data_IF_543922174967
#
_entry.id   IF_543922174967
#
_cell.length_a   1.000
_cell.length_b   1.000
_cell.length_c   1.000
_cell.angle_alpha   90.00
_cell.angle_beta   90.00
_cell.angle_gamma   90.00
#
_symmetry.space_group_name_H-M   'P 1'
#
loop_
_entity.id
_entity.type
_entity.pdbx_description
1 polymer ?
#
# COMPACT_ATOMS: atom_id res chain seq x y z
N UNK A 1 57.27 -24.76 -22.13
CA UNK A 1 56.03 -24.14 -22.80
C UNK A 1 54.76 -24.47 -22.12
N UNK A 2 54.38 -25.05 -20.83
CA UNK A 2 53.41 -25.20 -20.21
C UNK A 2 52.63 -23.64 -18.87
N UNK A 3 53.62 -23.50 -18.61
CA UNK A 3 53.31 -22.08 -17.78
C UNK A 3 53.05 -21.03 -18.74
N UNK A 4 53.24 -20.90 -20.15
CA UNK A 4 52.70 -20.31 -20.87
C UNK A 4 51.16 -20.06 -21.63
N UNK A 5 51.03 -21.57 -21.50
CA UNK A 5 49.34 -21.96 -21.96
C UNK A 5 48.90 -21.66 -20.43
N UNK A 6 49.44 -22.02 -19.14
CA UNK A 6 48.39 -21.62 -18.50
C UNK A 6 48.00 -20.37 -18.09
N UNK A 7 48.98 -19.35 -18.47
CA UNK A 7 48.94 -18.37 -18.23
C UNK A 7 47.78 -17.49 -19.40
N UNK A 8 48.10 -18.26 -20.49
CA UNK A 8 46.67 -17.92 -21.62
C UNK A 8 45.38 -18.38 -21.76
N UNK A 9 45.02 -19.55 -20.79
CA UNK A 9 44.30 -20.44 -20.27
C UNK A 9 43.38 -18.51 -18.90
N UNK A 10 44.48 -18.88 -18.61
CA UNK A 10 44.32 -17.71 -17.12
C UNK A 10 43.46 -16.55 -17.76
N UNK A 11 44.09 -15.81 -18.32
CA UNK A 11 43.42 -14.37 -19.06
C UNK A 11 42.16 -14.34 -19.88
N UNK A 12 42.09 -16.27 -20.19
CA UNK A 12 40.88 -16.13 -21.25
C UNK A 12 39.70 -16.70 -20.26
N UNK A 13 39.64 -17.05 -19.11
CA UNK A 13 39.09 -17.33 -18.60
C UNK A 13 38.20 -16.04 -17.47
N UNK A 14 39.61 -15.15 -16.91
CA UNK A 14 38.97 -13.60 -16.68
C UNK A 14 37.86 -12.82 -17.65
N UNK A 15 38.82 -13.01 -18.63
CA UNK A 15 38.19 -12.10 -19.60
C UNK A 15 36.50 -12.59 -19.92
N UNK A 16 36.27 -13.89 -20.01
CA UNK A 16 35.15 -14.64 -20.17
C UNK A 16 34.03 -14.00 -18.82
N UNK A 17 34.95 -14.55 -17.45
CA UNK A 17 34.20 -14.27 -16.24
C UNK A 17 33.36 -12.61 -16.30
N UNK A 18 35.37 -12.01 -16.57
CA UNK A 18 34.29 -10.04 -16.57
C UNK A 18 33.01 -9.95 -17.70
N UNK A 19 33.34 -10.75 -19.14
CA UNK A 19 31.87 -10.20 -19.66
C UNK A 19 30.82 -11.19 -19.22
N UNK A 20 30.61 -12.24 -18.80
CA UNK A 20 29.59 -12.50 -17.93
C UNK A 20 29.10 -11.65 -17.08
N UNK A 21 29.89 -10.86 -16.46
CA UNK A 21 29.48 -10.19 -14.92
C UNK A 21 29.13 -9.18 -15.81
N UNK A 22 29.44 -8.33 -16.53
CA UNK A 22 29.03 -7.48 -17.01
C UNK A 22 28.05 -7.19 -17.82
N UNK A 23 27.67 -8.41 -18.65
CA UNK A 23 26.45 -8.37 -19.36
C UNK A 23 25.60 -9.02 -18.31
N UNK A 24 25.63 -9.45 -17.00
CA UNK A 24 24.31 -9.93 -15.84
C UNK A 24 24.49 -8.66 -16.02
N UNK A 25 24.91 -7.40 -15.26
CA UNK A 25 24.65 -5.78 -14.82
C UNK A 25 24.28 -5.35 -15.59
N UNK A 26 24.54 -5.23 -17.40
CA UNK A 26 23.52 -4.71 -17.85
C UNK A 26 22.13 -5.40 -18.22
N UNK A 27 22.10 -6.22 -17.99
CA UNK A 27 20.68 -7.12 -18.25
C UNK A 27 19.81 -6.94 -16.93
N UNK A 28 20.47 -6.54 -15.69
CA UNK A 28 20.01 -6.84 -14.55
C UNK A 28 19.26 -5.28 -15.03
N UNK A 29 19.78 -4.07 -15.18
CA UNK A 29 19.74 -3.13 -15.23
C UNK A 29 18.24 -2.78 -16.15
N UNK A 30 18.59 -3.22 -17.32
CA UNK A 30 17.68 -3.20 -18.20
C UNK A 30 15.94 -3.38 -18.11
N UNK A 31 15.96 -4.95 -16.95
CA UNK A 31 14.88 -5.40 -16.46
C UNK A 31 14.60 -4.68 -15.36
N UNK A 32 15.38 -4.50 -14.53
CA UNK A 32 14.61 -3.14 -13.61
C UNK A 32 14.15 -2.16 -14.31
N UNK A 33 14.79 -1.19 -15.48
CA UNK A 33 13.78 -0.59 -15.75
C UNK A 33 12.46 -0.18 -16.63
N UNK A 34 12.96 -1.47 -17.39
CA UNK A 34 11.17 -1.95 -17.30
C UNK A 34 10.24 -2.58 -16.49
N UNK A 35 10.49 -2.72 -15.63
CA UNK A 35 9.62 -3.73 -14.31
C UNK A 35 9.21 -2.03 -13.34
N UNK A 36 10.18 -1.26 -13.40
CA UNK A 36 10.00 0.43 -12.74
C UNK A 36 8.53 1.02 -14.00
N UNK A 37 8.55 1.16 -15.14
CA UNK A 37 7.51 1.58 -15.71
C UNK A 37 6.29 1.89 -15.56
N UNK A 38 5.66 0.37 -14.91
CA UNK A 38 4.53 0.16 -14.75
C UNK A 38 4.10 0.68 -13.23
N UNK A 39 5.14 1.23 -12.83
CA UNK A 39 4.84 1.79 -11.14
C UNK A 39 5.54 3.31 -11.25
N UNK A 40 5.46 4.05 -11.94
CA UNK A 40 5.69 5.41 -12.19
C UNK A 40 4.81 6.02 -12.83
N UNK A 41 4.85 7.34 -12.53
CA UNK A 41 3.22 8.04 -12.39
C UNK A 41 3.62 9.58 -13.52
N UNK A 42 3.46 9.54 -14.69
CA UNK A 42 3.80 10.63 -15.35
C UNK A 42 2.77 11.91 -15.06
N UNK A 43 4.12 13.14 -14.77
CA UNK A 43 3.58 14.35 -13.69
C UNK A 43 3.50 14.09 -12.13
N UNK A 44 3.81 12.77 -11.77
CA UNK A 44 3.68 13.10 -10.24
C UNK A 44 5.31 12.24 -9.80
N UNK A 45 5.66 13.21 -8.65
CA UNK A 45 6.46 12.59 -7.71
C UNK A 45 6.42 11.79 -7.11
N UNK A 46 7.29 10.58 -6.49
CA UNK A 46 7.18 9.61 -5.29
C UNK A 46 7.04 10.55 -3.61
N UNK A 47 6.30 10.37 -3.41
CA UNK A 47 5.94 10.74 -2.38
C UNK A 47 6.48 10.18 -0.82
N UNK A 48 7.03 10.39 -0.02
CA UNK A 48 7.88 9.48 1.20
C UNK A 48 9.31 9.42 1.11
N UNK A 49 9.99 9.31 2.01
CA UNK A 49 11.07 9.13 2.22
C UNK A 49 11.93 7.91 0.90
N UNK A 50 12.87 8.45 0.17
CA UNK A 50 13.90 7.47 -0.47
C UNK A 50 14.73 7.12 -0.46
N UNK A 51 15.26 5.94 -0.53
CA UNK A 51 16.43 5.35 0.13
C UNK A 51 16.46 4.31 1.32
N UNK A 52 17.60 4.74 1.62
CA UNK A 52 17.79 4.01 3.52
C UNK A 52 17.11 4.28 4.01
N UNK A 53 16.29 2.90 5.01
CA UNK A 53 15.16 3.44 6.25
C UNK A 53 15.63 4.18 7.08
N UNK A 54 15.40 5.27 7.76
CA UNK A 54 15.98 5.60 9.27
C UNK A 54 15.57 4.83 10.46
N UNK A 55 14.94 4.16 9.69
CA UNK A 55 14.76 2.53 10.76
C UNK A 55 15.99 1.47 10.49
N UNK A 56 16.86 1.19 9.93
CA UNK A 56 17.90 0.95 8.87
C UNK A 56 18.65 -0.31 10.47
N UNK A 57 19.06 0.97 11.15
CA UNK A 57 20.17 0.83 12.51
C UNK A 57 19.30 1.13 13.76
N UNK A 58 17.99 0.37 13.54
CA UNK A 58 16.90 0.18 14.78
C UNK A 58 17.87 -0.43 16.16
N UNK A 59 18.58 -1.84 15.92
CA UNK A 59 19.09 -2.52 16.41
C UNK A 59 20.30 -2.22 16.81
N UNK A 60 20.89 -1.29 16.11
CA UNK A 60 22.32 -0.60 16.59
C UNK A 60 22.63 -0.80 18.18
N UNK A 61 23.96 -1.14 18.39
CA UNK A 61 24.35 -0.60 20.14
C UNK A 61 23.98 0.40 20.21
N UNK A 62 24.39 1.61 19.56
CA UNK A 62 24.31 3.08 20.20
C UNK A 62 22.94 3.24 20.25
N UNK A 63 21.69 2.55 19.93
CA UNK A 63 20.60 2.99 20.26
C UNK A 63 19.44 2.22 21.18
N UNK A 64 20.66 1.02 22.40
CA UNK A 64 20.66 0.37 23.35
C UNK A 64 20.24 1.33 24.50
N UNK A 65 18.87 1.02 25.61
CA UNK A 65 18.69 2.38 26.11
C UNK A 65 20.05 2.54 27.69
N UNK A 66 20.65 1.43 27.66
CA UNK A 66 22.21 1.73 28.70
C UNK A 66 22.72 2.95 28.90
N UNK A 67 22.53 3.71 28.07
CA UNK A 67 23.23 4.98 27.81
C UNK A 67 22.18 6.44 28.06
N UNK A 68 21.16 6.62 27.91
CA UNK A 68 20.09 7.34 28.36
C UNK A 68 20.72 7.95 29.16
N UNK A 69 21.88 9.14 28.83
CA UNK A 69 21.87 10.55 29.72
C UNK A 69 20.38 10.85 30.07
N UNK A 70 19.96 10.99 31.37
CA UNK A 70 19.08 11.64 32.52
C UNK A 70 18.19 12.99 31.45
N UNK A 71 19.27 13.50 30.59
CA UNK A 71 18.99 15.16 30.08
C UNK A 71 18.93 14.94 28.59
N UNK A 72 18.56 13.85 28.25
CA UNK A 72 18.18 13.57 26.83
C UNK A 72 16.84 13.23 26.02
N UNK A 73 17.03 14.70 25.63
CA UNK A 73 15.83 14.92 24.80
C UNK A 73 14.91 14.05 23.60
N UNK A 74 14.31 13.36 23.96
CA UNK A 74 13.53 12.24 23.28
C UNK A 74 13.31 12.94 21.49
N UNK A 75 13.85 12.49 20.92
CA UNK A 75 13.55 12.38 18.91
C UNK A 75 13.27 11.62 18.57
N UNK A 76 12.28 12.34 17.27
CA UNK A 76 11.65 11.12 16.55
C UNK A 76 12.35 11.08 15.71
N UNK A 77 12.64 9.27 15.57
CA UNK A 77 13.60 8.41 14.58
C UNK A 77 13.03 8.79 12.94
N UNK A 78 11.81 8.14 13.02
CA UNK A 78 11.13 8.11 11.51
C UNK A 78 9.29 8.31 11.53
N UNK A 79 8.86 8.48 10.94
CA UNK A 79 7.62 8.70 10.33
C UNK A 79 6.93 7.77 9.48
N UNK A 80 5.67 7.48 9.73
CA UNK A 80 5.03 6.43 8.84
C UNK A 80 3.61 6.49 8.77
N UNK A 81 3.55 6.48 7.84
CA UNK A 81 1.71 6.89 7.27
C UNK A 81 1.22 5.30 6.42
N UNK A 82 -0.28 4.90 6.49
CA UNK A 82 -0.15 3.97 6.23
C UNK A 82 -1.59 4.51 5.44
N UNK A 83 -1.37 4.39 4.09
CA UNK A 83 -2.50 5.50 2.87
C UNK A 83 -3.61 4.17 3.08
N UNK A 84 -3.29 3.16 3.20
CA UNK A 84 -4.50 1.94 2.91
C UNK A 84 -4.20 1.09 4.35
N UNK A 85 -5.21 1.49 5.05
CA UNK A 85 -4.94 0.18 6.30
C UNK A 85 -4.84 -0.80 6.44
N UNK A 86 -3.57 -1.11 6.80
CA UNK A 86 -3.23 -2.41 7.35
C UNK A 86 -2.60 -3.21 6.46
N UNK A 87 -1.87 -2.14 5.12
CA UNK A 87 -1.30 -2.40 4.06
C UNK A 87 0.50 -1.90 4.38
N UNK A 88 1.70 -2.10 3.96
CA UNK A 88 2.84 -1.63 4.39
C UNK A 88 2.70 -0.53 4.42
N UNK A 89 3.28 -0.06 5.42
CA UNK A 89 3.55 1.64 5.47
C UNK A 89 4.72 2.54 4.69
N UNK A 90 4.16 3.63 4.29
CA UNK A 90 4.95 4.23 3.83
C UNK A 90 6.21 5.38 4.89
N UNK A 91 7.04 5.40 4.67
CA UNK A 91 8.01 6.23 5.60
C UNK A 91 8.12 7.47 5.05
N UNK A 92 7.89 8.47 5.88
CA UNK A 92 8.13 10.28 5.58
C UNK A 92 9.25 10.78 6.44
N UNK A 93 9.91 12.39 5.61
CA UNK A 93 10.52 12.72 6.16
C UNK A 93 9.80 13.79 7.22
N UNK A 94 8.47 14.31 6.43
CA UNK A 94 7.54 15.45 6.48
C UNK A 94 6.37 14.78 6.45
N UNK A 95 5.35 15.77 7.00
CA UNK A 95 3.94 15.69 6.33
C UNK A 95 2.83 16.60 6.76
N UNK A 96 1.81 17.29 6.47
CA UNK A 96 1.06 18.36 6.76
C UNK A 96 0.19 17.11 8.03
N UNK A 97 -0.22 18.00 9.29
CA UNK A 97 -1.08 17.59 10.14
C UNK A 97 -2.42 18.13 9.44
N UNK A 98 -3.33 17.55 8.95
CA UNK A 98 -4.53 17.94 8.96
C UNK A 98 -6.03 17.48 10.23
N UNK A 99 -6.96 17.77 10.03
CA UNK A 99 -8.03 17.33 10.46
C UNK A 99 -7.96 15.84 11.03
N UNK A 100 -7.85 15.37 10.18
CA UNK A 100 -7.69 13.67 10.35
C UNK A 100 -6.65 12.86 10.39
N UNK A 101 -5.49 13.57 11.17
CA UNK A 101 -3.89 13.27 11.47
C UNK A 101 -3.45 13.71 10.37
N UNK A 102 -2.62 12.84 9.92
CA UNK A 102 -1.39 12.98 9.07
C UNK A 102 -2.15 12.84 7.33
N UNK A 103 -1.66 13.97 6.61
CA UNK A 103 -1.59 13.41 5.57
C UNK A 103 -1.83 12.46 4.81
N UNK A 104 -2.62 12.04 3.53
CA UNK A 104 -2.72 10.68 2.91
C UNK A 104 -2.50 9.62 4.16
N UNK A 105 -2.74 9.50 5.41
CA UNK A 105 -2.91 8.44 6.73
C UNK A 105 -4.35 7.44 6.44
N UNK A 106 -4.62 6.49 6.45
CA UNK A 106 -5.54 5.40 6.46
C UNK A 106 -6.56 6.25 5.59
N UNK A 107 -6.49 6.72 4.27
CA UNK A 107 -7.60 7.00 3.33
C UNK A 107 -8.40 6.36 3.12
N UNK A 108 -7.79 4.90 2.71
CA UNK A 108 -8.31 3.80 2.33
C UNK A 108 -8.74 2.60 3.28
N UNK A 109 -9.51 1.27 3.09
CA UNK A 109 -9.32 -0.05 3.75
C UNK A 109 -10.08 -0.72 2.36
N UNK A 110 -9.60 -2.36 3.11
CA UNK A 110 -10.35 -3.04 2.13
C UNK A 110 -11.47 -3.69 3.24
N UNK A 111 -12.52 -3.90 2.30
CA UNK A 111 -13.34 -5.13 3.27
C UNK A 111 -13.85 -6.21 2.54
N UNK A 112 -14.62 -7.37 3.54
CA UNK A 112 -15.00 -8.38 2.61
C UNK A 112 -16.16 -8.03 3.47
N UNK A 113 -17.78 -8.71 2.26
CA UNK A 113 -19.26 -8.71 2.53
C UNK A 113 -18.73 -9.80 3.23
N UNK A 114 -20.04 -9.65 4.24
CA UNK A 114 -20.25 -10.93 5.61
C UNK A 114 -21.68 -11.24 5.51
N UNK A 115 -22.56 -12.22 5.19
CA UNK A 115 -23.23 -12.47 5.38
C UNK A 115 -23.77 -12.64 7.38
N UNK A 116 -24.72 -12.40 8.16
CA UNK A 116 -24.47 -12.61 9.64
C UNK A 116 -26.14 -13.02 10.07
N UNK A 117 -26.90 -13.60 10.47
CA UNK A 117 -27.93 -14.15 10.70
C UNK A 117 -28.06 -12.59 12.07
N UNK A 118 -30.04 -12.50 11.52
CA UNK A 118 -30.14 -10.90 11.58
C UNK A 118 -30.40 -12.08 13.47
N UNK A 119 -30.69 -11.46 14.71
CA UNK A 119 -30.97 -11.97 15.74
C UNK A 119 -32.42 -11.48 15.49
N UNK A 120 -33.38 -12.37 15.93
CA UNK A 120 -34.65 -12.54 16.02
C UNK A 120 -35.44 -11.61 17.17
N UNK A 121 -36.08 -10.85 16.81
CA UNK A 121 -36.60 -9.93 18.23
C UNK A 121 -37.80 -11.16 18.60
N UNK A 122 -37.61 -10.75 19.75
CA UNK A 122 -38.60 -11.81 20.41
C UNK A 122 -39.89 -11.46 20.28
N UNK A 123 -40.36 -12.68 20.43
CA UNK A 123 -41.86 -12.74 20.04
C UNK A 123 -42.19 -13.60 18.33
N UNK A 124 -40.70 -13.16 17.46
CA UNK A 124 -41.35 -13.74 16.28
C UNK A 124 -40.36 -15.46 15.60
N UNK A 125 -41.88 -15.85 15.78
CA UNK A 125 -41.73 -17.50 15.04
C UNK A 125 -41.48 -18.09 14.18
N UNK A 126 -40.89 -17.29 13.54
CA UNK A 126 -40.98 -17.12 11.95
C UNK A 126 -39.70 -18.40 11.59
N UNK A 127 -39.84 -19.38 10.91
CA UNK A 127 -39.07 -20.38 10.99
C UNK A 127 -37.74 -19.52 9.94
N UNK A 128 -38.02 -18.64 9.18
CA UNK A 128 -37.19 -18.60 7.80
C UNK A 128 -35.76 -17.26 8.39
N UNK A 129 -34.55 -18.13 8.72
CA UNK A 129 -33.60 -17.02 8.94
C UNK A 129 -33.46 -15.95 8.50
N UNK A 130 -33.34 -14.85 8.10
CA UNK A 130 -32.94 -13.63 8.03
C UNK A 130 -31.51 -13.45 8.01
N UNK A 131 -31.12 -13.47 7.03
CA UNK A 131 -29.10 -12.91 6.57
C UNK A 131 -29.40 -10.98 6.30
N UNK A 132 -28.61 -10.67 6.69
CA UNK A 132 -27.83 -9.55 6.78
C UNK A 132 -26.80 -9.41 5.94
N UNK A 133 -26.49 -8.72 4.87
CA UNK A 133 -25.02 -8.74 3.95
C UNK A 133 -24.36 -7.13 4.45
N UNK A 134 -23.27 -7.38 5.00
CA UNK A 134 -22.52 -6.22 5.47
C UNK A 134 -20.91 -5.98 5.30
N UNK A 135 -20.62 -4.92 4.72
CA UNK A 135 -19.58 -4.86 4.27
C UNK A 135 -18.75 -4.56 5.95
N UNK A 136 -17.92 -5.43 6.28
CA UNK A 136 -16.77 -5.58 7.57
C UNK A 136 -15.28 -5.18 7.01
N UNK A 137 -14.70 -4.03 7.25
CA UNK A 137 -13.09 -4.22 7.11
C UNK A 137 -12.62 -5.47 7.42
N UNK A 138 -11.14 -5.16 6.79
CA UNK A 138 -10.36 -6.42 7.27
C UNK A 138 -9.09 -5.69 7.43
N UNK A 139 -8.13 -6.05 8.46
CA UNK A 139 -7.30 -5.93 9.20
C UNK A 139 -6.18 -7.08 9.31
N UNK A 140 -4.81 -6.95 8.98
CA UNK A 140 -3.44 -7.59 9.09
C UNK A 140 -3.77 -9.11 10.35
N UNK A 141 -4.45 -8.17 10.81
CA UNK A 141 -4.58 -9.48 12.37
C UNK A 141 -6.06 -10.98 11.49
N UNK A 142 -6.59 -10.40 10.67
CA UNK A 142 -7.82 -11.54 10.15
C UNK A 142 -7.11 -12.05 8.83
N UNK A 143 -5.78 -10.97 8.23
CA UNK A 143 -5.60 -11.00 6.56
C UNK A 143 -4.42 -10.62 7.03
N UNK A 144 -3.81 -11.48 7.50
CA UNK A 144 -1.75 -11.33 7.77
C UNK A 144 -1.06 -10.98 6.48
N UNK A 145 -1.52 -11.35 5.68
CA UNK A 145 -1.13 -10.98 3.77
C UNK A 145 -1.65 -9.68 3.53
N UNK A 146 -1.97 -8.33 3.90
CA UNK A 146 -2.42 -6.79 3.80
C UNK A 146 -1.00 -6.09 4.05
N UNK A 147 0.00 -6.42 5.03
CA UNK A 147 1.53 -6.32 5.37
C UNK A 147 1.84 -6.34 4.35
N UNK A 148 1.98 -7.51 3.39
CA UNK A 148 2.63 -7.94 2.14
C UNK A 148 1.97 -6.92 0.65
N UNK A 149 1.12 -6.16 0.94
CA UNK A 149 0.75 -4.74 -0.26
C UNK A 149 1.68 -4.25 -0.07
N UNK A 150 2.46 -3.84 -0.78
CA UNK A 150 3.28 -2.35 -0.87
C UNK A 150 2.03 -1.24 -1.33
N UNK A 151 2.37 0.27 -0.85
CA UNK A 151 1.93 1.61 -1.08
C UNK A 151 2.87 2.27 -1.35
N UNK A 152 2.64 2.86 -2.51
CA UNK A 152 3.49 4.31 -2.91
C UNK A 152 2.31 5.14 -3.29
N UNK A 153 3.19 6.41 -2.37
CA UNK A 153 2.06 7.57 -3.10
C UNK A 153 2.62 8.44 -4.11
N UNK A 154 2.23 9.29 -4.88
CA UNK A 154 2.31 9.79 -6.06
C UNK A 154 1.71 11.52 -5.86
N UNK A 155 2.58 11.77 -5.83
CA UNK A 155 1.92 13.87 -5.59
C UNK A 155 2.22 14.17 -7.02
N UNK A 156 1.14 14.76 -7.53
CA UNK A 156 1.72 16.13 -8.97
C UNK A 156 2.88 16.85 -8.15
N UNK A 157 3.65 17.15 -9.50
CA UNK A 157 5.08 17.64 -9.68
C UNK A 157 5.10 18.74 -10.44
N UNK A 158 4.70 19.76 -10.83
CA UNK A 158 5.13 20.63 -11.39
C UNK A 158 6.29 21.09 -12.27
N UNK A 159 7.64 20.50 -11.74
CA UNK A 159 9.01 20.33 -11.93
C UNK A 159 9.32 19.50 -12.85
N UNK A 160 8.19 18.30 -12.72
CA UNK A 160 8.53 17.03 -13.66
C UNK A 160 8.29 17.45 -15.24
N UNK A 161 8.86 16.86 -16.14
CA UNK A 161 9.17 17.22 -17.51
C UNK A 161 7.87 17.09 -18.12
N UNK A 162 7.00 15.56 -17.96
CA UNK A 162 5.86 15.09 -17.59
C UNK A 162 4.58 15.56 -17.08
N UNK A 163 4.57 16.74 -16.58
CA UNK A 163 3.89 17.71 -15.84
C UNK A 163 2.33 17.82 -16.85
N UNK A 164 1.38 17.43 -16.86
CA UNK A 164 0.34 18.44 -17.00
C UNK A 164 -0.89 18.73 -16.37
N UNK A 165 -1.44 19.73 -16.39
CA UNK A 165 -2.12 20.04 -15.63
C UNK A 165 -3.55 19.54 -15.82
N UNK A 166 -3.64 18.57 -16.61
CA UNK A 166 -4.97 17.71 -17.39
C UNK A 166 -4.72 16.52 -17.38
N UNK A 167 -3.49 15.76 -17.09
CA UNK A 167 -3.14 14.97 -17.11
C UNK A 167 -4.48 13.89 -15.55
N UNK A 168 -4.76 12.69 -16.01
CA UNK A 168 -5.55 11.92 -15.15
C UNK A 168 -5.46 12.12 -13.62
N UNK A 169 -3.99 11.79 -13.59
CA UNK A 169 -3.16 11.71 -12.38
C UNK A 169 -2.88 12.96 -11.23
N UNK A 170 -2.60 14.01 -12.09
CA UNK A 170 -2.35 15.44 -12.01
C UNK A 170 -3.82 16.07 -11.42
N UNK A 171 -5.18 15.67 -12.24
CA UNK A 171 -6.50 16.15 -11.49
C UNK A 171 -6.61 15.53 -10.63
N UNK A 172 -6.14 14.40 -10.04
CA UNK A 172 -6.79 13.30 -9.24
C UNK A 172 -6.18 13.66 -7.77
N UNK A 173 -5.16 14.83 -8.14
CA UNK A 173 -4.49 15.20 -7.00
C UNK A 173 -3.36 14.11 -6.46
N UNK A 174 -3.17 13.52 -7.38
CA UNK A 174 -2.40 12.26 -7.32
C UNK A 174 -2.95 10.79 -6.97
N UNK A 175 -1.95 9.87 -7.29
CA UNK A 175 -2.52 8.36 -6.90
C UNK A 175 -1.47 7.67 -6.34
N UNK A 176 -2.39 6.73 -5.65
CA UNK A 176 -1.69 5.45 -4.74
C UNK A 176 -1.48 4.43 -5.75
N UNK A 177 -0.26 4.06 -6.02
CA UNK A 177 0.49 2.90 -6.84
C UNK A 177 0.48 1.48 -5.53
N UNK A 178 -0.43 0.71 -5.74
CA UNK A 178 -0.28 -0.43 -4.57
C UNK A 178 -0.05 -2.02 -5.79
N UNK A 179 0.95 -2.70 -5.18
CA UNK A 179 1.48 -3.43 -5.59
C UNK A 179 1.56 -5.18 -4.64
N UNK A 180 1.28 -6.43 -5.18
CA UNK A 180 1.44 -7.13 -4.74
C UNK A 180 2.34 -8.74 -5.31
N UNK A 181 2.83 -9.49 -4.81
CA UNK A 181 3.28 -10.70 -5.44
C UNK A 181 2.17 -11.45 -5.96
N UNK A 182 2.47 -11.86 -7.14
CA UNK A 182 1.48 -12.75 -7.67
C UNK A 182 2.25 -13.40 -8.90
N UNK A 183 2.47 -14.90 -8.58
CA UNK A 183 3.03 -15.60 -9.84
C UNK A 183 1.69 -16.63 -9.70
N UNK A 184 1.98 -16.80 -11.24
CA UNK A 184 0.88 -17.59 -11.73
C UNK A 184 0.88 -19.59 -11.50
N UNK A 185 -0.07 -19.99 -11.44
CA UNK A 185 0.70 -21.30 -11.36
C UNK A 185 1.30 -21.95 -12.32
N UNK A 186 2.12 -22.74 -12.48
CA UNK A 186 3.05 -23.75 -13.43
C UNK A 186 2.03 -24.03 -14.51
N UNK A 187 2.07 -23.77 -15.73
CA UNK A 187 1.56 -25.08 -16.89
C UNK A 187 2.71 -25.39 -17.86
N UNK A 188 2.22 -26.47 -18.32
CA UNK A 188 3.31 -26.81 -19.33
C UNK A 188 2.68 -26.30 -20.83
N UNK A 189 2.35 -25.47 -20.84
CA UNK A 189 2.20 -24.26 -22.01
C UNK A 189 2.81 -23.20 -22.19
N UNK A 190 2.11 -22.50 -23.33
CA UNK A 190 3.01 -21.12 -23.82
C UNK A 190 3.17 -20.20 -22.45
N UNK A 191 1.69 -20.17 -21.72
CA UNK A 191 1.61 -19.41 -20.78
C UNK A 191 2.49 -19.65 -19.00
N UNK A 192 3.03 -21.17 -18.66
CA UNK A 192 4.01 -21.76 -18.51
C UNK A 192 5.59 -21.23 -18.51
N UNK A 193 5.95 -21.09 -20.02
CA UNK A 193 6.92 -20.23 -20.43
C UNK A 193 6.90 -18.95 -20.40
N UNK A 194 5.71 -17.99 -20.42
CA UNK A 194 6.20 -16.83 -20.48
C UNK A 194 6.07 -16.75 -18.46
N UNK A 195 5.25 -17.35 -17.80
CA UNK A 195 5.50 -17.29 -16.54
C UNK A 195 6.92 -17.52 -15.94
N UNK A 196 7.99 -18.37 -16.23
CA UNK A 196 8.71 -18.73 -16.17
C UNK A 196 10.19 -17.53 -16.90
N UNK A 197 9.72 -16.94 -17.69
CA UNK A 197 10.50 -16.06 -18.28
C UNK A 197 10.33 -14.34 -16.91
N UNK A 198 9.01 -14.67 -17.23
CA UNK A 198 8.86 -13.60 -15.67
C UNK A 198 9.62 -13.14 -14.44
N UNK A 199 9.51 -14.59 -13.78
CA UNK A 199 10.07 -15.07 -13.03
C UNK A 199 11.62 -14.82 -12.75
N UNK A 200 12.35 -15.20 -14.09
CA UNK A 200 13.67 -15.17 -14.25
C UNK A 200 14.44 -13.74 -14.53
N UNK A 201 13.09 -12.65 -15.21
CA UNK A 201 13.39 -11.63 -15.82
C UNK A 201 13.65 -10.57 -14.09
N UNK A 202 12.17 -10.88 -12.87
CA UNK A 202 12.12 -10.42 -11.96
C UNK A 202 13.35 -10.68 -10.80
N UNK A 203 13.89 -11.97 -10.87
CA UNK A 203 14.88 -12.41 -10.20
C UNK A 203 16.38 -11.69 -10.44
N UNK A 204 16.82 -11.59 -12.00
CA UNK A 204 17.82 -10.71 -12.27
C UNK A 204 17.46 -9.36 -12.21
N UNK A 205 16.26 -8.86 -12.52
CA UNK A 205 16.57 -7.08 -12.11
C UNK A 205 16.69 -6.70 -10.92
N UNK A 206 16.01 -7.50 -10.02
CA UNK A 206 15.50 -7.35 -8.34
C UNK A 206 17.48 -7.80 -7.68
N UNK A 207 18.03 -8.73 -8.69
CA UNK A 207 19.21 -9.18 -8.12
C UNK A 207 19.04 -10.22 -6.72
N UNK A 208 17.97 -10.86 -6.67
CA UNK A 208 17.18 -11.69 -5.59
C UNK A 208 16.77 -13.17 -5.86
N UNK A 209 16.99 -14.12 -5.62
CA UNK A 209 16.63 -15.63 -6.13
C UNK A 209 15.19 -15.69 -5.56
N UNK A 210 14.78 -14.83 -4.42
CA UNK A 210 13.27 -15.24 -3.81
C UNK A 210 12.29 -14.32 -4.44
N UNK A 211 13.03 -13.38 -5.51
CA UNK A 211 11.78 -12.09 -6.27
C UNK A 211 10.99 -12.58 -6.74
N UNK A 212 9.95 -12.35 -6.88
CA UNK A 212 8.10 -12.83 -7.21
C UNK A 212 7.52 -11.18 -8.28
N UNK A 213 7.16 -12.01 -9.33
CA UNK A 213 6.52 -11.03 -10.06
C UNK A 213 5.63 -10.44 -9.45
N UNK A 214 5.45 -8.71 -9.64
CA UNK A 214 4.25 -7.87 -8.59
C UNK A 214 3.33 -7.23 -9.72
N UNK A 215 2.04 -7.69 -9.53
CA UNK A 215 1.03 -6.67 -9.84
C UNK A 215 0.89 -5.26 -9.07
N UNK A 216 0.22 -4.65 -10.24
CA UNK A 216 -0.02 -3.47 -9.95
C UNK A 216 -1.13 -3.18 -9.66
N UNK A 217 -1.74 -2.15 -9.49
CA UNK A 217 -2.70 -1.02 -9.48
C UNK A 217 -2.66 0.32 -9.06
N UNK A 218 -3.56 1.39 -10.02
CA UNK A 218 -3.66 2.75 -9.55
C UNK A 218 -4.95 3.19 -9.04
N UNK A 219 -4.29 3.80 -7.76
CA UNK A 219 -5.95 4.52 -7.39
C UNK A 219 -5.82 5.85 -6.65
N UNK A 220 -6.98 6.85 -7.28
CA UNK A 220 -6.75 8.43 -7.14
C UNK A 220 -6.85 9.06 -6.23
N UNK A 221 -5.97 9.51 -5.17
CA UNK A 221 -6.25 10.39 -4.37
C UNK A 221 -7.29 11.20 -3.85
N UNK A 222 -7.88 11.93 -4.94
CA UNK A 222 -9.17 12.51 -5.05
C UNK A 222 -9.73 12.69 -6.66
N UNK A 223 -10.31 11.92 -6.72
CA UNK A 223 -11.50 11.25 -7.94
C UNK A 223 -11.97 12.54 -8.39
N UNK A 224 -12.01 12.71 -9.64
CA UNK A 224 -12.49 14.09 -10.14
C UNK A 224 -14.04 13.56 -10.28
N UNK A 225 -15.05 14.48 -11.07
CA UNK A 225 -16.74 14.16 -10.61
C UNK A 225 -16.72 12.46 -11.54
N UNK A 226 -16.24 12.73 -12.80
CA UNK A 226 -16.34 11.62 -13.55
C UNK A 226 -15.67 10.32 -13.07
N UNK A 227 -15.32 10.19 -12.15
CA UNK A 227 -14.71 9.11 -11.70
C UNK A 227 -15.48 8.82 -10.72
N UNK A 228 -15.67 9.76 -9.87
CA UNK A 228 -16.93 9.67 -8.96
C UNK A 228 -18.08 9.43 -9.19
N UNK A 229 -18.89 9.14 -10.31
CA UNK A 229 -19.82 9.06 -10.62
C UNK A 229 -19.86 7.84 -10.78
N UNK A 230 -18.69 6.86 -10.86
CA UNK A 230 -18.97 5.42 -10.94
C UNK A 230 -19.02 4.85 -9.32
N UNK A 231 -18.66 5.58 -8.49
CA UNK A 231 -18.17 4.80 -7.19
C UNK A 231 -19.78 5.34 -6.33
N UNK A 232 -20.00 3.42 -5.48
CA UNK A 232 -21.57 3.55 -4.86
C UNK A 232 -20.66 4.05 -3.01
N UNK A 233 -22.00 4.77 -2.32
CA UNK A 233 -21.92 4.69 -1.11
C UNK A 233 -22.51 3.89 -0.26
N UNK A 234 -21.81 3.11 0.68
CA UNK A 234 -21.79 1.69 1.19
C UNK A 234 -21.84 1.82 2.56
N UNK A 235 -22.84 1.59 3.38
CA UNK A 235 -22.24 1.34 5.01
C UNK A 235 -21.66 0.14 5.58
N UNK A 236 -20.04 0.49 5.57
CA UNK A 236 -19.49 0.02 6.33
C UNK A 236 -19.21 -0.49 8.13
N UNK A 237 -19.57 -1.91 8.48
CA UNK A 237 -19.34 -1.93 9.85
C UNK A 237 -17.86 -2.18 10.29
N UNK A 238 -18.11 -1.26 11.27
CA UNK A 238 -16.52 -1.10 11.55
C UNK A 238 -17.01 -0.80 13.56
N UNK A 239 -16.42 -2.04 13.86
CA UNK A 239 -16.75 -2.31 15.25
C UNK A 239 -18.07 -1.78 15.77
N UNK A 240 -18.28 -1.22 16.72
CA UNK A 240 -19.62 -0.84 17.15
C UNK A 240 -20.57 0.66 15.87
N UNK A 241 -19.79 0.60 15.48
CA UNK A 241 -20.41 2.09 14.13
C UNK A 241 -20.38 1.61 12.54
N UNK A 242 -21.59 2.25 12.27
CA UNK A 242 -21.19 1.81 10.59
C UNK A 242 -21.90 2.90 9.61
N UNK A 243 -20.31 3.62 9.84
CA UNK A 243 -20.20 4.77 8.45
C UNK A 243 -20.37 4.52 7.57
N UNK A 244 -20.97 5.46 6.38
CA UNK A 244 -20.78 5.53 5.53
C UNK A 244 -19.59 5.50 4.39
N UNK A 245 -18.90 4.98 3.64
CA UNK A 245 -18.45 5.39 2.90
C UNK A 245 -18.13 4.88 1.19
N UNK A 246 -16.83 5.47 0.58
CA UNK A 246 -17.22 5.17 -0.62
C UNK A 246 -16.66 3.91 -1.57
N UNK A 247 -17.11 3.19 -1.93
CA UNK A 247 -16.80 1.89 -2.84
C UNK A 247 -16.18 2.30 -3.83
N UNK A 248 -14.60 2.01 -3.85
CA UNK A 248 -13.68 2.78 -5.07
C UNK A 248 -13.02 1.62 -5.85
N UNK A 249 -13.76 -0.07 -5.70
CA UNK A 249 -13.35 -0.99 -6.16
C UNK A 249 -13.17 -1.09 -7.83
N UNK A 250 -14.14 -0.01 -8.41
CA UNK A 250 -13.80 -0.25 -9.54
C UNK A 250 -12.80 0.24 -10.60
N UNK A 251 -11.96 0.87 -9.37
CA UNK A 251 -10.47 1.46 -9.93
C UNK A 251 -9.85 -0.05 -10.00
N UNK A 252 -10.08 -1.04 -9.51
CA UNK A 252 -9.23 -2.41 -9.38
C UNK A 252 -9.76 -3.29 -10.67
N UNK A 253 -9.41 -3.39 -11.69
CA UNK A 253 -9.15 -4.50 -12.53
C UNK A 253 -10.14 -5.44 -12.29
N UNK A 254 -10.91 -6.13 -12.68
CA UNK A 254 -11.72 -7.60 -12.40
C UNK A 254 -10.71 -8.30 -12.21
N UNK A 255 -9.79 -8.79 -13.07
CA UNK A 255 -8.77 -9.84 -12.64
C UNK A 255 -7.88 -9.63 -11.96
N UNK A 256 -7.28 -8.45 -11.90
CA UNK A 256 -6.40 -8.26 -10.85
C UNK A 256 -7.22 -8.22 -9.48
N UNK A 257 -8.06 -7.72 -9.29
CA UNK A 257 -8.97 -7.92 -8.29
C UNK A 257 -9.19 -9.57 -7.47
N UNK A 258 -9.65 -10.54 -8.70
CA UNK A 258 -9.59 -11.61 -8.35
C UNK A 258 -8.17 -12.21 -7.79
N UNK A 259 -6.92 -11.77 -8.49
CA UNK A 259 -5.51 -12.14 -7.81
C UNK A 259 -5.09 -11.78 -6.70
N UNK A 260 -5.67 -11.23 -6.37
CA UNK A 260 -5.78 -9.96 -4.97
C UNK A 260 -6.20 -10.95 -3.89
N UNK A 261 -7.75 -11.02 -4.46
CA UNK A 261 -7.84 -12.00 -3.34
C UNK A 261 -7.40 -13.26 -2.84
N UNK A 262 -7.02 -14.13 -4.23
CA UNK A 262 -6.45 -15.24 -3.82
C UNK A 262 -4.80 -15.00 -2.85
N UNK A 263 -4.50 -13.93 -3.71
CA UNK A 263 -3.00 -13.52 -2.99
C UNK A 263 -3.31 -13.72 -1.01
N UNK A 264 -4.17 -12.50 -1.09
CA UNK A 264 -5.00 -12.88 0.09
C UNK A 264 -5.47 -13.51 1.44
N UNK A 265 -6.26 -15.23 0.48
CA UNK A 265 -6.16 -16.10 0.93
C UNK A 265 -8.09 -15.37 1.21
N UNK A 266 -8.65 -14.77 0.68
CA UNK A 266 -9.85 -13.99 1.11
C UNK A 266 -11.09 -14.96 0.02
N UNK A 267 -11.99 -15.87 0.43
CA UNK A 267 -12.96 -16.16 -0.04
C UNK A 267 -14.15 -15.42 -0.51
N UNK A 268 -14.66 -14.37 0.53
CA UNK A 268 -15.79 -13.69 0.22
C UNK A 268 -15.87 -12.33 -1.03
N UNK A 269 -16.83 -11.68 -1.56
CA UNK A 269 -16.33 -10.75 -1.79
C UNK A 269 -15.84 -9.44 -1.68
N UNK A 270 -14.60 -9.26 -1.76
CA UNK A 270 -13.69 -7.98 -1.44
C UNK A 270 -13.89 -6.72 -2.44
N UNK A 271 -13.97 -5.79 -1.45
CA UNK A 271 -14.09 -4.63 -1.71
C UNK A 271 -13.35 -3.33 -1.44
N UNK A 272 -12.95 -2.42 -2.22
CA UNK A 272 -12.08 -1.67 -1.57
C UNK A 272 -12.57 0.46 -1.61
N UNK A 273 -12.71 0.78 -0.40
CA UNK A 273 -13.18 2.04 0.35
C UNK A 273 -12.65 2.82 0.22
N UNK A 274 -12.46 4.23 0.51
CA UNK A 274 -12.35 5.45 0.48
C UNK A 274 -12.90 5.86 2.06
N UNK A 275 -12.43 6.91 2.64
CA UNK A 275 -12.82 7.57 3.39
C UNK A 275 -13.63 8.44 2.61
N UNK A 276 -15.12 8.84 3.08
CA UNK A 276 -16.07 9.68 2.48
C UNK A 276 -15.54 11.06 3.19
N UNK A 277 -14.26 12.00 2.43
CA UNK A 277 -14.74 13.38 3.27
C UNK A 277 -15.29 14.77 3.61
N UNK A 278 -16.68 14.17 3.57
CA UNK A 278 -18.30 14.89 3.77
C UNK A 278 -18.99 14.50 5.18
N UNK A 279 -17.91 12.56 5.18
CA UNK A 279 -19.00 12.50 6.32
C UNK A 279 -17.74 11.50 7.34
N UNK A 280 -16.85 12.13 8.09
CA UNK A 280 -15.74 11.35 8.97
C UNK A 280 -16.94 10.99 10.07
N UNK A 281 -16.25 9.92 10.66
CA UNK A 281 -16.78 9.43 11.56
C UNK A 281 -16.27 10.41 13.28
N UNK A 282 -16.95 10.86 14.11
CA UNK A 282 -16.49 11.36 15.24
C UNK A 282 -16.15 10.62 16.00
N UNK A 283 -14.34 10.73 16.98
CA UNK A 283 -14.53 9.70 17.80
C UNK A 283 -14.16 10.57 18.96
N UNK A 284 -14.87 10.43 20.19
CA UNK A 284 -15.36 10.91 21.64
C UNK A 284 -14.39 10.21 22.49
N UNK A 285 -14.23 8.61 22.26
CA UNK A 285 -13.75 8.01 23.13
C UNK A 285 -13.12 8.32 24.21
N UNK A 286 -12.23 8.99 23.82
CA UNK A 286 -10.70 9.62 24.53
C UNK A 286 -10.43 10.73 24.95
N UNK A 287 -11.50 11.63 24.09
CA UNK A 287 -11.32 13.28 23.91
C UNK A 287 -11.06 13.10 25.02
N UNK A 288 -10.33 14.55 26.13
CA UNK A 288 -11.06 15.02 27.12
C UNK A 288 -12.44 16.16 27.18
N UNK A 289 -13.09 16.05 27.92
CA UNK A 289 -14.72 16.93 27.95
C UNK A 289 -14.09 18.19 28.21
N UNK A 290 -15.00 19.44 27.45
CA UNK A 290 -14.67 20.60 27.48
C UNK A 290 -14.23 21.16 28.92
N UNK A 291 -15.02 20.66 29.86
CA UNK A 291 -14.72 20.86 31.87
C UNK A 291 -13.07 20.65 31.83
N UNK A 292 -12.43 19.34 31.09
CA UNK A 292 -11.31 18.45 31.73
C UNK A 292 -10.06 19.45 30.56
N UNK A 293 -10.47 19.66 29.76
CA UNK A 293 -9.71 20.15 28.53
C UNK A 293 -9.48 21.90 28.93
N UNK A 294 -10.47 22.87 29.59
CA UNK A 294 -10.79 23.93 29.63
C UNK A 294 -11.06 24.34 27.75
N UNK A 295 -11.59 25.79 27.90
CA UNK A 295 -12.41 26.17 27.06
C UNK A 295 -11.37 26.88 26.38
N UNK A 296 -11.07 26.95 24.93
CA UNK A 296 -10.45 27.67 24.01
C UNK A 296 -11.44 27.90 22.77
N UNK A 297 -11.28 29.39 23.13
CA UNK A 297 -12.50 29.72 22.28
C UNK A 297 -11.90 29.80 20.71
N UNK A 298 -12.34 29.38 19.36
CA UNK A 298 -11.63 28.93 18.43
C UNK A 298 -11.06 28.18 18.16
N UNK A 299 -10.43 27.04 19.11
CA UNK A 299 -10.11 25.93 18.43
C UNK A 299 -11.11 24.96 18.54
N UNK A 300 -11.79 24.54 17.37
CA UNK A 300 -12.22 23.26 16.80
C UNK A 300 -11.80 22.37 17.84
N UNK A 301 -12.13 21.28 18.79
CA UNK A 301 -11.33 19.69 18.95
C UNK A 301 -11.91 19.63 17.69
N UNK A 302 -10.95 19.36 16.96
CA UNK A 302 -11.20 18.27 15.32
C UNK A 302 -11.36 16.76 16.40
N UNK A 303 -12.64 16.62 16.30
CA UNK A 303 -13.04 15.17 16.58
C UNK A 303 -13.13 14.61 15.40
N UNK A 304 -12.98 15.13 14.15
CA UNK A 304 -12.98 14.17 12.84
C UNK A 304 -11.83 13.39 12.96
N UNK A 305 -12.02 11.98 13.48
CA UNK A 305 -11.33 11.05 13.07
C UNK A 305 -11.77 10.11 11.36
N UNK A 306 -10.47 10.13 10.50
CA UNK A 306 -11.34 9.07 9.73
C UNK A 306 -11.59 8.01 10.12
N UNK A 307 -12.91 7.43 9.50
CA UNK A 307 -13.49 6.23 9.92
C UNK A 307 -12.81 5.00 9.56
N UNK A 308 -11.48 5.44 9.10
CA UNK A 308 -10.68 3.97 8.73
C UNK A 308 -9.38 4.02 9.77
N UNK A 309 -9.14 5.18 10.23
CA UNK A 309 -8.62 5.61 11.18
C UNK A 309 -8.86 4.69 12.88
N UNK A 310 -8.69 3.53 12.93
CA UNK A 310 -8.04 2.99 14.31
C UNK A 310 -8.50 1.67 14.46
#
# INVERSE_FOLDING_TARGET
MDALMQSGALALISALLFALIASFIILSSQFRKELNVDTTVPGCRRFGLVGRSNMSDQYSPEHSGDNLDSSATCKIKALFIYPVKSCKPVEIEHNDVILTGLRYDRQFCFAQLKSEEVEKEEGDLSVNTKWAHNWKFITQRNVPRLSQVDIQVWVPDPSSPSYTPDAEWVRSKGCLVCSFAFTPEWSWNLDGLKTACSLLKTKIAQRDIRAEPRLTFKLPIAPDEKRSSKYTRDVMKIWKCSPTAINVTSEIPPETLAKLKYFLGVSNPLALFMADPLNHRQVFRNAPTKEEAGYQPGVGFADAVSCLGS
#
